data_IF_661209020148
#
_entry.id   IF_661209020148
#
_cell.length_a   1.000
_cell.length_b   1.000
_cell.length_c   1.000
_cell.angle_alpha   90.00
_cell.angle_beta   90.00
_cell.angle_gamma   90.00
#
_symmetry.space_group_name_H-M   'P 1'
#
loop_
_entity.id
_entity.type
_entity.pdbx_description
1 polymer ?
#
# COMPACT_ATOMS: atom_id res chain seq x y z
N UNK A 1 11.72 15.64 22.92
CA UNK A 1 13.19 15.04 21.71
C UNK A 1 12.44 14.52 20.50
N UNK A 2 12.43 15.78 19.24
CA UNK A 2 12.04 15.51 17.96
C UNK A 2 12.35 16.10 16.82
N UNK A 3 13.42 16.63 16.62
CA UNK A 3 13.57 17.32 15.17
C UNK A 3 13.59 16.77 14.49
N UNK A 4 12.66 17.59 13.20
CA UNK A 4 13.02 17.11 11.71
C UNK A 4 14.42 17.25 11.16
N UNK A 5 14.04 15.57 10.84
CA UNK A 5 15.54 14.60 10.41
C UNK A 5 15.70 15.25 9.08
N UNK A 6 16.86 15.13 8.38
CA UNK A 6 17.05 14.88 7.25
C UNK A 6 17.25 13.35 7.05
N UNK A 7 16.62 13.09 5.50
CA UNK A 7 16.59 11.77 5.13
C UNK A 7 17.92 11.36 4.12
N UNK A 8 19.05 10.80 4.82
CA UNK A 8 20.23 10.29 3.94
C UNK A 8 20.30 9.47 2.95
N UNK A 9 19.11 8.01 3.27
CA UNK A 9 19.08 6.42 2.61
C UNK A 9 18.10 6.14 3.18
N UNK A 10 17.66 4.98 1.62
CA UNK A 10 16.44 4.04 2.12
C UNK A 10 17.63 3.03 1.77
N UNK A 11 16.96 1.62 2.68
CA UNK A 11 17.51 0.70 2.33
C UNK A 11 17.22 -0.26 3.16
N UNK A 12 17.57 -1.47 2.82
CA UNK A 12 16.73 -3.02 3.41
C UNK A 12 18.08 -3.54 4.78
N UNK A 13 19.04 -2.69 4.82
CA UNK A 13 20.21 -3.12 5.81
C UNK A 13 21.07 -1.85 5.74
N UNK A 14 21.38 -1.60 7.12
CA UNK A 14 22.49 -0.43 6.95
C UNK A 14 23.08 -0.82 8.41
N UNK A 15 24.38 -0.16 8.43
CA UNK A 15 25.75 -0.19 9.25
C UNK A 15 25.79 1.35 9.15
N UNK A 16 26.02 1.45 10.99
CA UNK A 16 25.60 2.90 11.15
C UNK A 16 26.90 2.70 12.74
N UNK A 17 27.86 3.48 12.13
CA UNK A 17 29.12 3.63 13.64
C UNK A 17 29.12 5.35 13.73
N UNK A 18 29.20 5.74 15.31
CA UNK A 18 28.86 6.45 15.80
C UNK A 18 30.45 6.55 17.28
N UNK A 19 31.02 8.13 16.55
CA UNK A 19 31.89 8.04 17.49
C UNK A 19 31.87 9.02 18.73
N UNK A 20 30.30 9.53 19.11
CA UNK A 20 30.00 10.27 20.13
C UNK A 20 28.86 9.66 20.80
N UNK A 21 28.75 10.08 21.67
CA UNK A 21 27.02 9.43 22.20
C UNK A 21 26.05 10.20 21.73
N UNK A 22 24.87 9.83 21.19
CA UNK A 22 24.14 9.89 20.08
C UNK A 22 22.40 9.66 20.84
N UNK A 23 21.58 10.81 21.42
CA UNK A 23 20.24 10.74 21.76
C UNK A 23 19.53 9.57 20.84
N UNK A 24 18.98 8.31 21.37
CA UNK A 24 17.99 7.65 20.41
C UNK A 24 17.01 7.41 21.52
N UNK A 25 15.49 6.63 20.08
CA UNK A 25 14.71 6.34 20.89
C UNK A 25 14.44 4.82 20.50
N UNK A 26 14.25 3.71 20.90
CA UNK A 26 14.06 2.11 20.62
C UNK A 26 12.73 1.55 21.41
N UNK A 27 11.82 1.05 20.57
CA UNK A 27 10.46 1.13 20.77
C UNK A 27 9.95 1.77 21.77
N UNK A 28 10.43 3.30 21.48
CA UNK A 28 9.41 4.23 22.09
C UNK A 28 9.87 4.27 23.70
N UNK A 29 11.08 4.52 23.64
CA UNK A 29 11.94 4.64 24.86
C UNK A 29 13.15 5.59 24.62
N UNK A 30 13.00 6.35 25.25
CA UNK A 30 14.39 6.98 24.98
C UNK A 30 15.38 6.81 25.58
N UNK A 31 16.86 6.95 24.89
CA UNK A 31 17.83 6.42 25.29
C UNK A 31 19.34 7.11 24.94
N UNK A 32 20.23 7.32 25.63
CA UNK A 32 21.50 7.81 25.15
C UNK A 32 22.54 6.85 25.18
N UNK A 33 22.80 6.67 23.45
CA UNK A 33 23.72 5.64 23.27
C UNK A 33 25.13 6.02 23.63
N UNK A 34 25.86 5.78 23.80
CA UNK A 34 27.42 5.39 23.75
C UNK A 34 27.95 5.23 21.97
N UNK A 35 29.40 5.81 21.87
CA UNK A 35 29.75 5.05 20.79
C UNK A 35 29.57 3.86 20.57
N UNK A 36 29.13 3.43 19.09
CA UNK A 36 28.88 2.21 19.06
C UNK A 36 28.47 1.49 17.20
N UNK A 37 28.61 0.70 17.21
CA UNK A 37 27.92 0.11 15.69
C UNK A 37 27.13 -0.39 16.01
N UNK A 38 26.44 0.33 15.06
CA UNK A 38 24.73 -0.21 14.87
C UNK A 38 24.25 -0.88 13.52
N UNK A 39 23.99 -2.26 13.77
CA UNK A 39 23.39 -3.12 12.88
C UNK A 39 21.75 -2.98 12.41
N UNK A 40 21.24 -2.05 11.46
CA UNK A 40 19.59 -2.87 10.94
C UNK A 40 19.26 -3.17 10.06
N UNK A 41 18.62 -4.13 10.16
CA UNK A 41 18.05 -4.89 8.99
C UNK A 41 16.53 -5.31 8.77
N UNK A 42 15.93 -4.44 7.63
CA UNK A 42 14.39 -5.43 7.70
C UNK A 42 14.06 -5.79 7.50
N UNK A 43 13.54 -7.07 8.93
CA UNK A 43 12.70 -8.20 8.65
C UNK A 43 11.17 -7.77 8.69
N UNK A 44 11.16 -8.04 7.42
CA UNK A 44 9.35 -7.87 7.26
C UNK A 44 8.66 -9.34 7.45
N UNK A 45 8.41 -8.81 8.69
CA UNK A 45 8.07 -10.43 9.60
C UNK A 45 6.50 -10.70 9.30
N UNK A 46 5.58 -9.51 9.59
CA UNK A 46 3.73 -9.67 9.98
C UNK A 46 3.39 -8.22 9.03
N UNK A 47 2.85 -8.20 8.34
CA UNK A 47 1.59 -7.65 7.67
C UNK A 47 1.42 -7.17 9.28
N UNK A 48 1.43 -5.38 8.93
CA UNK A 48 1.30 -4.32 9.82
C UNK A 48 -0.27 -3.81 9.77
N UNK A 49 -1.40 -3.81 10.13
CA UNK A 49 -2.54 -3.01 10.30
C UNK A 49 -2.23 -1.32 10.59
N UNK A 50 -1.74 -0.81 9.83
CA UNK A 50 -1.36 0.61 10.21
C UNK A 50 -2.64 1.49 10.31
N UNK A 51 -3.06 2.27 11.23
CA UNK A 51 -4.28 3.20 11.51
C UNK A 51 -3.95 4.50 10.39
N UNK A 52 -4.05 4.80 9.21
CA UNK A 52 -4.03 5.89 7.98
C UNK A 52 -4.88 6.85 9.10
N UNK A 53 -3.97 7.73 9.52
CA UNK A 53 -4.41 9.58 10.60
C UNK A 53 -5.17 9.99 8.65
N UNK A 54 -6.12 10.45 8.32
CA UNK A 54 -7.16 10.95 7.69
C UNK A 54 -6.52 12.67 7.85
N UNK A 55 -5.07 12.93 7.20
CA UNK A 55 -5.24 14.18 6.46
C UNK A 55 -6.99 14.97 5.97
N UNK A 56 -7.32 15.27 7.00
CA UNK A 56 -8.95 16.16 6.58
C UNK A 56 -8.22 16.77 5.41
N UNK A 57 -8.43 16.96 4.43
CA UNK A 57 -8.29 17.47 3.35
C UNK A 57 -9.60 17.85 3.00
N UNK A 58 -10.64 19.09 3.24
CA UNK A 58 -11.96 18.93 2.99
C UNK A 58 -11.79 19.62 1.58
N UNK A 59 -12.57 19.14 0.45
CA UNK A 59 -12.50 19.76 -0.48
C UNK A 59 -13.88 20.88 -0.39
N UNK A 60 -14.01 21.80 -1.09
CA UNK A 60 -14.81 23.12 -1.61
C UNK A 60 -14.84 24.20 -1.05
N UNK A 61 -14.09 25.12 -1.61
CA UNK A 61 -14.41 26.16 -2.80
C UNK A 61 -13.59 26.83 -3.98
N UNK A 62 -14.33 26.68 -4.96
CA UNK A 62 -14.25 27.51 -6.36
C UNK A 62 -13.99 28.69 -6.57
N UNK A 63 -12.69 29.30 -6.54
CA UNK A 63 -12.61 30.36 -7.73
C UNK A 63 -11.76 31.81 -7.22
N UNK A 64 -11.48 31.73 -8.49
CA UNK A 64 -10.26 32.89 -8.93
C UNK A 64 -9.07 33.12 -8.25
N UNK A 65 -7.96 33.32 -8.93
CA UNK A 65 -6.36 33.97 -9.17
C UNK A 65 -6.32 35.02 -7.57
N UNK A 66 -4.90 34.32 -7.24
CA UNK A 66 -3.62 34.73 -7.26
C UNK A 66 -2.33 34.32 -6.54
N UNK A 67 -1.11 34.24 -6.88
CA UNK A 67 0.02 33.64 -7.35
C UNK A 67 0.46 33.23 -5.59
N UNK A 68 0.23 31.66 -5.72
CA UNK A 68 1.34 31.33 -4.29
C UNK A 68 2.36 30.16 -4.66
N UNK A 69 3.71 30.24 -3.79
CA UNK A 69 4.81 30.04 -5.32
C UNK A 69 4.95 28.41 -5.01
N UNK A 70 5.78 28.20 -6.16
CA UNK A 70 6.28 26.96 -6.38
C UNK A 70 7.68 26.86 -4.86
N UNK A 71 7.63 25.85 -4.15
CA UNK A 71 8.75 24.96 -3.56
C UNK A 71 8.17 24.74 -2.71
N UNK A 72 7.26 23.32 -2.66
CA UNK A 72 7.10 22.55 -1.54
C UNK A 72 8.25 21.36 -2.23
N UNK A 73 8.60 20.97 -1.35
CA UNK A 73 10.02 19.70 -1.20
C UNK A 73 9.21 18.57 -2.09
N UNK A 74 9.62 18.74 -3.31
CA UNK A 74 9.16 17.10 -4.17
C UNK A 74 9.28 15.92 -2.89
N UNK A 75 8.52 15.25 -2.52
CA UNK A 75 8.60 13.91 -2.01
C UNK A 75 8.89 13.47 -3.15
N UNK A 76 9.71 13.00 -2.97
CA UNK A 76 10.38 12.17 -3.92
C UNK A 76 9.91 10.32 -3.45
N UNK A 77 8.64 10.28 -3.93
CA UNK A 77 7.52 8.94 -3.58
C UNK A 77 8.96 7.86 -3.82
N UNK A 78 8.66 7.12 -2.54
CA UNK A 78 9.85 5.81 -2.48
C UNK A 78 8.55 4.87 -2.95
N UNK A 79 8.06 4.96 -4.45
CA UNK A 79 6.98 3.96 -4.94
C UNK A 79 7.94 2.74 -4.89
N UNK A 80 7.12 2.19 -3.91
CA UNK A 80 7.25 0.61 -3.90
C UNK A 80 5.50 0.45 -4.48
N UNK A 81 6.74 -0.23 -5.86
CA UNK A 81 5.81 -1.27 -6.63
C UNK A 81 5.12 -2.44 -6.20
N UNK A 82 4.13 -2.79 -6.31
CA UNK A 82 3.37 -4.18 -5.42
C UNK A 82 2.92 -4.85 -7.08
N UNK A 83 3.46 -6.17 -6.78
CA UNK A 83 2.21 -6.38 -7.83
C UNK A 83 1.31 -7.50 -7.17
N UNK A 84 0.09 -7.12 -7.84
CA UNK A 84 -1.35 -7.82 -7.39
C UNK A 84 -1.61 -8.71 -8.28
N UNK A 85 -1.75 -10.09 -8.12
CA UNK A 85 -2.91 -11.10 -8.80
C UNK A 85 -4.30 -10.40 -8.70
N UNK A 86 -4.76 -10.35 -9.87
CA UNK A 86 -6.27 -10.06 -10.13
C UNK A 86 -7.29 -10.87 -10.40
N UNK A 87 -8.08 -11.96 -8.62
CA UNK A 87 -9.19 -13.06 -9.27
C UNK A 87 -10.44 -12.57 -8.72
N UNK A 88 -11.29 -12.72 -9.96
CA UNK A 88 -13.02 -12.51 -10.46
C UNK A 88 -13.39 -13.80 -9.46
N UNK A 89 -14.30 -13.25 -9.10
CA UNK A 89 -15.72 -14.75 -8.90
C UNK A 89 -17.12 -14.27 -9.54
N UNK A 90 -17.64 -14.93 -9.79
CA UNK A 90 -19.17 -14.38 -10.96
C UNK A 90 -19.68 -14.32 -9.10
N UNK A 91 -21.22 -13.39 -9.92
CA UNK A 91 -21.53 -12.47 -7.92
C UNK A 91 -22.55 -13.89 -8.45
N UNK A 92 -23.06 -14.71 -8.64
CA UNK A 92 -24.13 -16.41 -8.73
C UNK A 92 -23.25 -17.17 -8.31
N UNK A 93 -21.70 -17.54 -8.47
CA UNK A 93 -20.97 -18.27 -7.68
C UNK A 93 -20.58 -17.67 -6.31
N UNK A 94 -20.48 -16.20 -6.07
CA UNK A 94 -20.27 -15.49 -4.56
C UNK A 94 -21.49 -15.92 -3.76
N UNK A 95 -22.84 -15.95 -4.68
CA UNK A 95 -24.12 -15.84 -3.55
C UNK A 95 -24.21 -17.45 -3.74
N UNK A 96 -23.39 -18.28 -4.14
CA UNK A 96 -23.90 -19.49 -4.04
C UNK A 96 -22.84 -20.13 -2.76
N UNK A 97 -21.85 -20.00 -2.99
CA UNK A 97 -20.83 -20.29 -2.21
C UNK A 97 -20.28 -19.55 -1.14
N UNK A 98 -20.69 -18.76 -0.84
CA UNK A 98 -19.96 -17.60 0.28
C UNK A 98 -19.65 -18.46 1.73
N UNK A 99 -20.28 -19.09 2.24
CA UNK A 99 -20.05 -19.92 2.91
C UNK A 99 -19.20 -21.12 3.09
N UNK A 100 -18.98 -21.47 1.71
CA UNK A 100 -18.61 -22.89 1.67
C UNK A 100 -16.89 -22.19 1.09
N UNK A 101 -16.21 -21.90 1.49
CA UNK A 101 -15.15 -21.06 0.56
C UNK A 101 -13.88 -21.70 0.01
N UNK A 102 -13.86 -23.17 -0.14
CA UNK A 102 -13.11 -23.98 -1.26
C UNK A 102 -13.83 -24.66 -2.34
N UNK A 103 -15.33 -24.16 -2.31
CA UNK A 103 -15.72 -23.95 -3.22
C UNK A 103 -15.70 -22.65 -4.20
N UNK A 104 -15.61 -21.86 -3.63
CA UNK A 104 -15.59 -20.35 -4.01
C UNK A 104 -14.05 -20.04 -4.92
N UNK A 105 -12.79 -20.71 -3.94
CA UNK A 105 -11.61 -21.03 -5.37
C UNK A 105 -11.74 -21.23 -6.53
N UNK A 106 -13.10 -22.57 -6.40
CA UNK A 106 -12.81 -23.36 -7.66
C UNK A 106 -13.61 -22.71 -8.71
N UNK A 107 -14.11 -21.65 -8.30
CA UNK A 107 -15.39 -20.59 -9.72
C UNK A 107 -13.92 -19.70 -9.07
N UNK A 108 -12.98 -19.44 -8.73
CA UNK A 108 -12.74 -18.29 -8.78
C UNK A 108 -11.54 -18.34 -10.25
N UNK A 109 -11.40 -16.87 -11.15
CA UNK A 109 -10.72 -16.72 -12.29
C UNK A 109 -9.36 -15.61 -12.08
N UNK A 110 -8.58 -16.26 -12.32
CA UNK A 110 -7.58 -15.17 -12.23
C UNK A 110 -7.28 -14.71 -14.08
N UNK A 111 -7.70 -13.48 -13.94
CA UNK A 111 -7.66 -12.77 -14.82
C UNK A 111 -6.14 -11.91 -15.13
N UNK A 112 -5.23 -11.88 -14.45
CA UNK A 112 -3.75 -11.21 -14.83
C UNK A 112 -3.28 -10.41 -13.29
N UNK A 113 -2.28 -9.71 -13.44
CA UNK A 113 -1.50 -8.89 -12.45
C UNK A 113 -1.86 -7.62 -12.39
N UNK A 114 -1.75 -6.61 -11.36
CA UNK A 114 -2.00 -5.57 -11.74
C UNK A 114 -0.31 -5.10 -10.71
N UNK A 115 0.01 -3.95 -11.38
CA UNK A 115 1.05 -3.33 -10.85
C UNK A 115 1.03 -1.68 -10.25
N UNK A 116 0.81 -1.84 -8.73
CA UNK A 116 0.56 -0.87 -7.93
C UNK A 116 1.43 -0.44 -6.72
N UNK A 117 1.61 1.36 -7.12
CA UNK A 117 2.31 1.71 -5.69
C UNK A 117 1.70 1.85 -5.03
N UNK A 118 2.49 1.59 -3.53
CA UNK A 118 1.68 1.13 -2.30
C UNK A 118 0.92 2.35 -1.88
N UNK A 119 1.62 3.52 -1.96
CA UNK A 119 0.38 5.06 -1.88
C UNK A 119 -0.69 5.31 -2.81
N UNK A 120 -0.80 4.20 -3.41
CA UNK A 120 -1.69 4.40 -4.75
C UNK A 120 -3.43 4.54 -3.89
N UNK A 121 -4.50 5.43 -4.77
CA UNK A 121 -5.42 5.26 -4.02
C UNK A 121 -6.13 4.11 -4.95
N UNK A 122 -7.36 3.68 -4.12
CA UNK A 122 -8.18 2.75 -4.66
C UNK A 122 -8.89 2.38 -5.88
N UNK A 123 -8.80 3.94 -6.06
CA UNK A 123 -9.73 4.13 -7.43
C UNK A 123 -8.67 4.09 -8.58
N UNK A 124 -7.46 4.19 -8.55
CA UNK A 124 -6.33 3.59 -9.35
C UNK A 124 -6.33 2.38 -9.98
N UNK A 125 -6.63 1.73 -8.40
CA UNK A 125 -6.59 0.06 -8.58
C UNK A 125 -7.64 -0.32 -9.53
N UNK A 126 -8.72 0.30 -9.15
CA UNK A 126 -10.23 -0.14 -9.79
C UNK A 126 -10.11 0.35 -11.17
N UNK A 127 -9.47 1.66 -11.53
CA UNK A 127 -8.95 1.16 -13.04
C UNK A 127 -8.52 1.01 -13.59
N UNK A 128 -7.91 0.12 -12.97
CA UNK A 128 -6.35 -1.11 -13.94
C UNK A 128 -7.18 -2.23 -13.58
N UNK A 129 -8.01 -2.43 -12.97
CA UNK A 129 -8.71 -4.08 -12.25
C UNK A 129 -9.54 -3.76 -13.48
N UNK A 130 -10.47 -2.28 -13.86
CA UNK A 130 -11.83 -2.14 -15.08
C UNK A 130 -10.93 -2.52 -16.43
N UNK A 131 -9.89 -1.89 -16.39
CA UNK A 131 -9.50 -2.37 -17.64
C UNK A 131 -8.60 -3.60 -18.29
N UNK A 132 -8.27 -4.20 -16.97
CA UNK A 132 -7.77 -5.86 -17.05
C UNK A 132 -9.40 -6.48 -17.62
N UNK A 133 -10.51 -5.91 -16.87
CA UNK A 133 -11.63 -6.92 -17.28
C UNK A 133 -11.66 -6.48 -18.68
N UNK A 134 -11.71 -5.41 -18.84
CA UNK A 134 -12.31 -5.19 -20.55
C UNK A 134 -11.74 -5.49 -21.51
N UNK A 135 -10.69 -5.97 -21.35
CA UNK A 135 -9.35 -6.24 -22.29
C UNK A 135 -9.24 -7.78 -22.43
N UNK A 136 -9.58 -8.53 -21.53
CA UNK A 136 -9.35 -10.24 -20.92
C UNK A 136 -10.67 -10.93 -21.83
N UNK A 137 -10.19 -11.23 -22.87
CA UNK A 137 -11.02 -12.16 -24.30
C UNK A 137 -12.29 -13.19 -24.09
N UNK A 138 -11.60 -14.34 -22.57
CA UNK A 138 -12.94 -15.43 -22.12
C UNK A 138 -12.93 -14.83 -20.68
N UNK A 139 -13.36 -13.89 -20.05
CA UNK A 139 -14.11 -13.80 -19.12
C UNK A 139 -15.25 -15.06 -18.91
N UNK A 140 -15.46 -15.41 -18.05
CA UNK A 140 -16.42 -16.21 -17.70
C UNK A 140 -17.95 -15.01 -17.14
N UNK A 141 -17.53 -14.15 -17.34
CA UNK A 141 -18.95 -13.30 -16.16
C UNK A 141 -18.64 -11.96 -17.18
N UNK A 142 -19.68 -11.39 -17.32
CA UNK A 142 -19.78 -9.72 -18.45
C UNK A 142 -19.22 -8.71 -17.25
N UNK A 143 -18.53 -8.66 -18.08
CA UNK A 143 -17.59 -7.01 -17.27
C UNK A 143 -18.24 -5.72 -16.86
N UNK A 144 -19.00 -6.11 -15.91
CA UNK A 144 -19.89 -5.01 -15.29
C UNK A 144 -19.31 -3.80 -14.46
N UNK A 145 -19.88 -2.58 -14.16
CA UNK A 145 -18.53 -1.73 -13.74
C UNK A 145 -19.35 -1.94 -12.47
N UNK A 146 -19.85 -2.54 -12.11
CA UNK A 146 -20.77 -2.52 -10.52
C UNK A 146 -20.04 -3.81 -9.75
N UNK A 147 -18.55 -3.88 -10.02
CA UNK A 147 -18.15 -5.15 -9.37
C UNK A 147 -17.19 -4.65 -7.77
N UNK A 148 -17.20 -5.01 -6.58
CA UNK A 148 -16.90 -4.94 -5.34
C UNK A 148 -15.49 -5.49 -5.05
N UNK A 149 -14.84 -5.06 -4.16
CA UNK A 149 -13.83 -5.72 -3.57
C UNK A 149 -14.10 -6.94 -3.05
N UNK A 150 -13.24 -8.06 -2.93
CA UNK A 150 -13.68 -9.39 -1.86
C UNK A 150 -12.63 -9.00 -1.08
N UNK A 151 -12.65 -8.81 -0.08
CA UNK A 151 -12.08 -8.98 1.66
C UNK A 151 -11.42 -10.49 1.30
N UNK A 152 -10.28 -11.17 1.26
CA UNK A 152 -9.77 -12.38 1.39
C UNK A 152 -8.83 -12.79 2.35
N UNK A 153 -8.76 -12.39 3.38
CA UNK A 153 -7.30 -13.15 4.48
C UNK A 153 -8.03 -15.02 4.31
N UNK A 154 -8.89 -15.28 3.67
CA UNK A 154 -9.03 -16.57 4.01
C UNK A 154 -8.44 -17.42 2.47
N UNK A 155 -8.26 -16.15 1.09
CA UNK A 155 -8.32 -17.14 -0.15
C UNK A 155 -7.05 -17.80 -0.19
N UNK A 156 -5.47 -17.29 0.73
CA UNK A 156 -4.28 -17.36 0.51
C UNK A 156 -3.81 -17.78 1.68
N UNK A 157 -4.25 -18.82 2.62
CA UNK A 157 -3.26 -19.67 3.02
C UNK A 157 -3.03 -21.19 2.64
#
# INVERSE_FOLDING_TARGET
MGGKGERLAQCSSVYVTTYKAIPMQVDGEPCLLAPSHISLSFHSKVPMLRRVKKIACTPNLIRRNTRCDKNGPMVQSTSLIVQLPVIVVGRHDYDTYKDAFERLKDTAFEIGVVKLEFESDLNVARGLIQKLLNDHPCLPYEPGKEWRFLDCECLFD
#
